data_IF_523968178741
#
_entry.id   IF_523968178741
#
_cell.length_a   1.000
_cell.length_b   1.000
_cell.length_c   1.000
_cell.angle_alpha   90.00
_cell.angle_beta   90.00
_cell.angle_gamma   90.00
#
_symmetry.space_group_name_H-M   'P 1'
#
loop_
_entity.id
_entity.type
_entity.pdbx_description
1 polymer ?
#
# COMPACT_ATOMS: atom_id res chain seq x y z
N UNK A 1 10.44 0.57 16.04
CA UNK A 1 11.22 1.72 15.02
C UNK A 1 10.44 2.63 14.44
N UNK A 2 9.72 2.06 13.41
CA UNK A 2 8.66 2.74 12.52
C UNK A 2 8.05 4.15 13.64
N UNK A 3 7.07 3.53 14.03
CA UNK A 3 6.13 4.21 15.44
C UNK A 3 6.71 5.16 16.09
N UNK A 4 7.60 4.73 16.95
CA UNK A 4 8.85 5.20 17.59
C UNK A 4 9.19 6.78 16.81
N UNK A 5 9.77 6.37 16.07
CA UNK A 5 10.30 7.25 15.06
C UNK A 5 8.94 8.08 14.77
N UNK A 6 7.90 8.04 14.05
CA UNK A 6 6.24 8.79 13.76
C UNK A 6 5.67 9.45 14.99
N UNK A 7 6.37 9.10 16.43
CA UNK A 7 5.57 9.73 17.51
C UNK A 7 6.80 10.80 17.92
N UNK A 8 7.89 10.50 17.39
CA UNK A 8 9.05 11.32 17.64
C UNK A 8 9.02 13.11 16.68
N UNK A 9 8.48 12.45 15.57
CA UNK A 9 8.20 13.47 14.47
C UNK A 9 6.19 14.49 14.92
N UNK A 10 5.14 13.66 15.06
CA UNK A 10 4.45 14.34 15.09
C UNK A 10 3.86 14.18 16.40
N UNK A 11 4.47 14.13 17.60
CA UNK A 11 3.93 13.95 19.06
C UNK A 11 2.85 12.47 19.37
N UNK A 12 2.25 13.26 20.32
CA UNK A 12 1.03 12.12 20.11
C UNK A 12 -0.10 12.43 18.88
N UNK A 13 0.22 12.55 17.77
CA UNK A 13 -0.52 12.68 16.96
C UNK A 13 -2.23 13.47 16.69
N UNK A 14 -1.73 14.29 17.79
CA UNK A 14 -3.34 14.47 18.24
C UNK A 14 -3.89 16.22 16.48
N UNK A 15 -4.59 15.91 16.21
CA UNK A 15 -4.81 16.91 14.93
C UNK A 15 -4.82 15.80 13.32
N UNK A 16 -4.27 14.46 13.41
CA UNK A 16 -3.90 13.82 12.42
C UNK A 16 -4.61 12.84 11.90
N UNK A 17 -5.36 12.38 11.15
CA UNK A 17 -6.62 11.51 10.53
C UNK A 17 -5.04 10.39 9.90
N UNK A 18 -5.72 9.54 10.59
CA UNK A 18 -5.05 8.02 10.52
C UNK A 18 -5.54 7.19 9.24
N UNK A 19 -5.01 6.68 8.19
CA UNK A 19 -5.70 6.19 6.91
C UNK A 19 -5.16 5.37 6.80
N UNK A 20 -5.69 4.25 6.06
CA UNK A 20 -4.94 3.20 5.28
C UNK A 20 -6.03 2.50 4.77
N UNK A 21 -5.21 1.37 3.77
CA UNK A 21 -6.09 0.40 2.33
C UNK A 21 -6.69 -0.46 3.63
N UNK A 22 -7.85 -1.06 3.45
CA UNK A 22 -8.64 -1.97 3.96
C UNK A 22 -7.81 -3.31 3.97
N UNK A 23 -6.75 -3.42 3.31
CA UNK A 23 -6.05 -4.63 2.66
C UNK A 23 -5.07 -4.76 4.55
N UNK A 24 -4.91 -6.10 4.06
CA UNK A 24 -4.54 -7.02 6.11
C UNK A 24 -2.86 -6.21 6.04
N UNK A 25 -2.43 -6.28 4.83
CA UNK A 25 -0.62 -5.57 5.42
C UNK A 25 -0.29 -3.97 5.69
N UNK A 26 -2.18 -3.30 5.05
CA UNK A 26 -1.56 -2.25 5.24
C UNK A 26 -1.76 -1.85 6.98
N UNK A 27 -2.93 -2.64 6.94
CA UNK A 27 -4.17 -2.58 8.58
C UNK A 27 -2.97 -2.89 9.79
N UNK A 28 -2.43 -4.12 9.33
CA UNK A 28 -1.15 -4.61 10.43
C UNK A 28 -0.03 -3.88 10.68
N UNK A 29 0.48 -2.66 9.75
CA UNK A 29 1.31 -1.87 9.82
C UNK A 29 1.05 -0.97 10.90
N UNK A 30 -0.24 -0.10 9.90
CA UNK A 30 -0.61 0.37 10.83
C UNK A 30 -1.21 0.35 12.61
N UNK A 31 -2.02 -0.83 12.57
CA UNK A 31 -1.82 -0.81 13.97
C UNK A 31 -0.52 -1.21 14.78
N UNK A 32 0.15 -2.07 14.20
CA UNK A 32 1.60 -1.71 14.52
C UNK A 32 2.31 -0.27 14.75
N UNK A 33 2.53 0.22 13.98
CA UNK A 33 2.66 1.98 14.29
C UNK A 33 1.95 2.48 15.05
N UNK A 34 0.34 2.59 15.59
CA UNK A 34 -0.06 3.55 16.95
C UNK A 34 0.34 2.68 17.97
N UNK A 35 0.71 1.53 17.95
CA UNK A 35 0.84 0.75 19.25
C UNK A 35 2.36 1.10 19.66
N UNK A 36 3.02 1.41 19.01
CA UNK A 36 4.53 2.02 19.16
C UNK A 36 3.98 3.60 19.53
N UNK A 37 3.18 4.00 19.29
CA UNK A 37 3.07 5.54 19.07
C UNK A 37 2.59 5.96 20.90
N UNK A 38 1.51 4.57 21.30
CA UNK A 38 1.23 4.63 22.53
C UNK A 38 -0.56 4.85 22.22
N UNK A 39 -0.99 4.77 21.13
CA UNK A 39 -2.42 5.51 20.27
C UNK A 39 -3.14 3.69 20.37
N UNK A 40 -4.65 4.04 20.29
CA UNK A 40 -5.35 2.95 20.22
C UNK A 40 -4.87 2.12 19.22
N UNK A 41 -4.38 1.17 18.80
CA UNK A 41 -4.24 0.48 17.45
C UNK A 41 -5.66 0.42 16.52
N UNK A 42 -6.28 0.39 16.90
CA UNK A 42 -8.04 0.44 15.87
C UNK A 42 -8.23 1.35 15.54
N UNK A 43 -8.43 2.50 16.14
CA UNK A 43 -8.75 3.68 15.72
C UNK A 43 -8.28 4.46 15.12
N UNK A 44 -8.50 3.88 13.28
CA UNK A 44 -8.02 4.98 12.23
C UNK A 44 -8.93 4.39 11.65
N UNK A 45 -9.60 5.26 10.32
CA UNK A 45 -10.17 4.96 9.03
C UNK A 45 -9.81 3.94 7.83
N UNK A 46 -9.95 3.28 7.35
CA UNK A 46 -9.92 2.43 6.15
C UNK A 46 -10.22 3.19 4.73
N UNK A 47 -9.60 3.24 4.27
CA UNK A 47 -9.88 4.17 2.50
C UNK A 47 -9.90 3.23 1.66
N UNK A 48 -11.05 2.68 0.32
CA UNK A 48 -11.05 1.13 -0.15
C UNK A 48 -9.93 2.02 -1.52
N UNK A 49 -10.28 3.27 -1.44
CA UNK A 49 -9.06 4.28 -2.81
C UNK A 49 -8.07 4.10 -2.61
N UNK A 50 -7.25 3.81 -1.36
CA UNK A 50 -5.80 3.44 -0.77
C UNK A 50 -5.55 2.03 -1.10
N UNK A 51 -6.39 1.10 -1.74
CA UNK A 51 -6.32 -0.11 -2.26
C UNK A 51 -4.94 -0.41 -3.56
N UNK A 52 -4.20 -1.30 -3.51
CA UNK A 52 -3.48 -1.27 -4.41
C UNK A 52 -3.95 -1.44 -5.47
N UNK A 53 -3.51 -0.87 -6.74
CA UNK A 53 -4.02 -1.12 -7.77
C UNK A 53 -4.14 -2.89 -8.59
N UNK A 54 -5.41 -3.18 -8.98
CA UNK A 54 -5.87 -4.75 -9.46
C UNK A 54 -4.63 -4.76 -10.73
N UNK A 55 -3.70 -5.91 -10.17
CA UNK A 55 -2.84 -6.15 -11.66
C UNK A 55 -3.27 -7.18 -12.82
N UNK A 56 -5.14 -7.55 -12.60
CA UNK A 56 -5.49 -8.12 -13.58
C UNK A 56 -4.77 -9.59 -13.42
N UNK A 57 -5.02 -9.74 -15.05
CA UNK A 57 -4.31 -11.19 -15.09
C UNK A 57 -2.96 -11.43 -14.52
N UNK A 58 -1.97 -10.71 -14.80
CA UNK A 58 -0.83 -10.47 -13.69
C UNK A 58 -0.75 -10.82 -12.29
N UNK A 59 -1.80 -10.75 -11.59
CA UNK A 59 -1.61 -11.26 -10.26
C UNK A 59 -0.85 -12.13 -9.73
N UNK A 60 -0.27 -12.27 -9.26
CA UNK A 60 0.70 -13.55 -8.67
C UNK A 60 1.92 -13.48 -9.44
N UNK A 61 1.99 -13.23 -11.03
CA UNK A 61 3.42 -13.07 -11.35
C UNK A 61 4.07 -12.59 -11.07
N UNK A 62 5.42 -13.23 -11.25
CA UNK A 62 6.51 -12.30 -11.75
C UNK A 62 6.72 -11.46 -13.09
N UNK A 63 7.40 -10.49 -12.86
CA UNK A 63 7.37 -9.64 -14.26
C UNK A 63 8.65 -10.03 -15.09
N UNK A 64 9.21 -10.67 -14.97
CA UNK A 64 10.30 -11.84 -15.72
C UNK A 64 9.60 -12.76 -15.87
N UNK A 65 8.50 -13.36 -15.43
CA UNK A 65 7.54 -14.67 -15.81
C UNK A 65 6.87 -13.68 -16.60
N UNK A 66 6.09 -12.71 -17.02
CA UNK A 66 5.35 -12.09 -17.99
C UNK A 66 6.01 -12.14 -19.39
N UNK A 67 7.27 -11.50 -19.16
CA UNK A 67 8.41 -11.12 -20.05
C UNK A 67 8.70 -12.53 -20.95
N UNK A 68 8.88 -13.66 -20.17
CA UNK A 68 9.10 -14.63 -21.46
C UNK A 68 8.56 -14.86 -21.87
N UNK A 69 7.23 -14.63 -21.60
CA UNK A 69 6.08 -15.28 -22.68
C UNK A 69 5.38 -13.79 -23.32
N UNK A 70 5.03 -12.59 -23.14
CA UNK A 70 4.38 -11.86 -23.65
C UNK A 70 5.18 -10.75 -23.51
N UNK A 71 6.62 -10.25 -23.96
CA UNK A 71 7.55 -9.15 -23.98
C UNK A 71 6.69 -8.10 -24.22
N UNK A 72 5.60 -8.06 -25.19
CA UNK A 72 5.09 -7.48 -26.29
C UNK A 72 3.84 -6.49 -24.87
N UNK A 73 3.36 -7.54 -24.16
CA UNK A 73 2.67 -6.32 -23.46
C UNK A 73 3.27 -5.63 -21.74
N UNK A 74 4.87 -6.33 -21.52
CA UNK A 74 5.25 -5.12 -21.08
C UNK A 74 5.85 -3.58 -21.63
N UNK A 75 6.04 -4.00 -23.47
CA UNK A 75 6.46 -2.76 -23.71
C UNK A 75 4.94 -2.01 -23.89
N UNK A 76 3.66 -2.86 -24.36
CA UNK A 76 2.85 -1.66 -24.55
C UNK A 76 2.64 -1.12 -22.93
N UNK A 77 2.49 -1.63 -21.76
CA UNK A 77 2.46 -0.85 -20.29
C UNK A 77 3.64 -0.10 -20.07
N UNK A 78 4.76 -0.32 -20.60
CA UNK A 78 5.57 0.78 -20.87
C UNK A 78 5.45 2.16 -21.92
N UNK A 79 4.81 1.83 -22.70
CA UNK A 79 4.45 2.90 -23.50
C UNK A 79 2.93 3.59 -22.81
N UNK A 80 2.23 3.15 -22.22
CA UNK A 80 0.99 3.60 -21.91
C UNK A 80 0.48 3.28 -20.75
N UNK A 81 1.50 3.46 -19.68
CA UNK A 81 1.55 2.85 -18.29
C UNK A 81 0.05 3.46 -17.31
N UNK A 82 -0.61 4.41 -18.15
CA UNK A 82 -1.70 4.67 -17.14
C UNK A 82 -2.53 4.24 -18.06
N UNK A 83 -2.83 4.19 -19.02
CA UNK A 83 -4.20 3.38 -19.04
C UNK A 83 -3.93 2.01 -19.92
N UNK A 84 -2.68 1.53 -19.47
CA UNK A 84 -2.75 0.14 -19.80
C UNK A 84 -3.38 -0.70 -18.85
N UNK A 85 -4.37 -1.76 -19.39
CA UNK A 85 -5.13 -2.74 -18.15
C UNK A 85 -4.36 -3.86 -18.66
N UNK A 86 -3.64 -4.77 -17.50
CA UNK A 86 -3.02 -5.72 -17.58
C UNK A 86 -3.87 -7.14 -18.25
#
# INVERSE_FOLDING_TARGET
RNGDMLKSLIGEGAGFDFVASPLRRTRETMERIRLRMGLDPYEYRTDPQLMEVNFGDWQGFMMEDIAREREDLLEARARDKWNFVP
#
